data_IF_353557147073
#
_entry.id   IF_353557147073
#
_cell.length_a   1.000
_cell.length_b   1.000
_cell.length_c   1.000
_cell.angle_alpha   90.00
_cell.angle_beta   90.00
_cell.angle_gamma   90.00
#
_symmetry.space_group_name_H-M   'P 1'
#
loop_
_entity.id
_entity.type
_entity.pdbx_description
1 polymer ?
#
# COMPACT_ATOMS: atom_id res chain seq x y z
N UNK A 1 7.75 15.72 -5.18
CA UNK A 1 8.82 14.90 -4.82
C UNK A 1 8.84 13.92 -4.83
N UNK A 2 10.06 12.70 -5.28
CA UNK A 2 10.12 11.16 -5.21
C UNK A 2 11.46 10.84 -4.25
N UNK A 3 11.26 9.82 -3.53
CA UNK A 3 12.31 9.13 -2.80
C UNK A 3 11.78 7.95 -2.67
N UNK A 4 12.98 7.21 -2.86
CA UNK A 4 12.96 5.65 -2.32
C UNK A 4 14.11 5.11 -1.54
N UNK A 5 13.34 3.96 -0.09
CA UNK A 5 14.19 3.26 0.66
C UNK A 5 13.52 1.83 0.39
N UNK A 6 14.55 1.48 1.06
CA UNK A 6 14.57 -0.31 1.30
C UNK A 6 13.51 -0.17 2.74
N UNK A 7 12.79 -1.20 2.26
CA UNK A 7 12.10 -1.91 3.29
C UNK A 7 12.75 -2.72 4.32
N UNK A 8 12.55 -2.88 5.43
CA UNK A 8 12.97 -3.91 6.75
C UNK A 8 12.47 -5.16 6.12
N UNK A 9 14.21 -6.05 6.11
CA UNK A 9 14.01 -7.18 6.36
C UNK A 9 14.16 -8.10 7.23
N UNK A 10 12.73 -8.40 7.23
CA UNK A 10 11.90 -9.63 8.03
C UNK A 10 11.89 -10.99 7.49
N UNK A 11 12.37 -11.46 8.22
CA UNK A 11 12.35 -13.21 8.15
C UNK A 11 10.61 -13.64 7.33
N UNK A 12 10.73 -14.03 6.44
CA UNK A 12 9.37 -14.81 5.90
C UNK A 12 8.01 -13.67 5.12
N UNK A 13 9.25 -12.43 5.18
CA UNK A 13 8.26 -11.21 4.54
C UNK A 13 8.18 -11.91 3.00
N UNK A 14 6.72 -11.43 2.12
CA UNK A 14 6.68 -11.26 1.07
C UNK A 14 8.17 -10.88 -0.10
N UNK A 15 8.67 -11.50 -1.13
CA UNK A 15 9.64 -11.25 -1.87
C UNK A 15 9.11 -10.68 -2.91
N UNK A 16 10.36 -9.30 -3.71
CA UNK A 16 9.73 -8.55 -4.88
C UNK A 16 8.47 -7.91 -4.62
N UNK A 17 8.48 -7.13 -2.99
CA UNK A 17 7.34 -6.84 -3.57
C UNK A 17 7.40 -4.73 -3.38
N UNK A 18 7.12 -4.14 -4.10
CA UNK A 18 7.23 -2.58 -4.10
C UNK A 18 6.51 -1.79 -3.85
N UNK A 19 6.32 -1.14 -2.44
CA UNK A 19 5.42 -0.43 -1.90
C UNK A 19 5.45 1.09 -2.48
N UNK A 20 4.14 1.91 -2.07
CA UNK A 20 4.28 3.50 -2.43
C UNK A 20 3.79 4.21 -1.51
N UNK A 21 3.95 5.05 -0.82
CA UNK A 21 3.45 5.93 0.07
C UNK A 21 3.43 7.52 -0.61
N UNK A 22 1.82 7.83 -1.20
CA UNK A 22 1.85 8.94 -1.81
C UNK A 22 1.31 9.76 -1.33
N UNK A 23 1.58 11.44 -0.56
CA UNK A 23 0.92 12.22 -0.13
C UNK A 23 0.44 12.80 -1.25
N UNK A 24 -1.04 12.75 -1.05
CA UNK A 24 -1.84 13.99 -1.64
C UNK A 24 -2.27 14.86 -0.55
N UNK A 25 -3.31 16.03 -1.38
CA UNK A 25 -4.02 16.97 -0.85
C UNK A 25 -5.13 16.75 -1.10
N UNK A 26 -6.36 16.66 -0.36
CA UNK A 26 -7.79 16.19 -0.28
C UNK A 26 -8.37 17.35 -0.60
N UNK A 27 -9.83 17.33 -1.68
CA UNK A 27 -9.98 18.52 -2.29
C UNK A 27 -11.20 18.39 -1.36
N UNK A 28 -12.24 17.32 -1.12
CA UNK A 28 -13.23 17.16 -0.70
C UNK A 28 -13.22 16.77 0.64
N UNK A 29 -13.93 17.41 1.64
CA UNK A 29 -13.56 16.43 3.00
C UNK A 29 -14.63 15.06 3.23
N UNK A 30 -15.24 14.24 2.31
CA UNK A 30 -15.49 13.68 2.10
C UNK A 30 -15.42 12.16 1.58
N UNK A 31 -13.72 12.85 0.80
CA UNK A 31 -12.91 11.77 0.08
C UNK A 31 -11.67 10.78 1.30
N UNK A 32 -12.17 9.58 1.15
CA UNK A 32 -11.26 8.75 2.25
C UNK A 32 -10.09 8.18 0.56
N UNK A 33 -8.96 8.06 1.42
CA UNK A 33 -8.06 7.23 0.09
C UNK A 33 -8.61 5.68 0.08
N UNK A 34 -8.36 5.19 -0.91
CA UNK A 34 -8.45 3.63 -1.28
C UNK A 34 -7.32 2.70 -1.38
N UNK A 35 -6.45 2.25 -0.25
CA UNK A 35 -5.36 1.75 -0.64
C UNK A 35 -5.69 0.25 -1.50
N UNK A 36 -4.70 0.31 -2.42
CA UNK A 36 -4.98 -0.99 -3.63
C UNK A 36 -2.99 -1.99 -3.11
N UNK A 37 -3.76 -2.88 -3.33
CA UNK A 37 -2.28 -3.98 -3.13
C UNK A 37 -3.19 -5.05 -4.73
N UNK A 38 -2.13 -5.05 -5.04
CA UNK A 38 -2.09 -5.84 -6.13
C UNK A 38 -1.36 -7.05 -6.03
N UNK A 39 -1.21 -8.02 -6.78
CA UNK A 39 -0.73 -9.30 -7.16
C UNK A 39 -1.13 -10.03 -6.25
N UNK A 40 0.53 -10.64 -6.01
CA UNK A 40 0.73 -10.85 -4.30
C UNK A 40 0.29 -10.07 -3.44
N UNK A 41 0.59 -8.97 -3.53
CA UNK A 41 0.66 -8.00 -1.98
C UNK A 41 -0.24 -8.10 -1.70
N UNK A 42 -1.68 -8.19 -2.05
CA UNK A 42 -3.44 -8.88 -1.57
C UNK A 42 -3.03 -9.50 -0.22
N UNK A 43 -2.22 -10.56 -0.28
CA UNK A 43 -1.45 -11.22 0.88
C UNK A 43 -1.95 -10.64 2.35
N UNK A 44 -0.63 -8.78 2.09
CA UNK A 44 -0.77 -8.22 2.94
C UNK A 44 -1.54 -7.39 3.70
N UNK A 45 -2.88 -7.50 3.04
CA UNK A 45 -3.79 -6.19 3.67
C UNK A 45 -5.30 -7.02 3.80
N UNK A 46 -5.70 -8.94 4.13
CA UNK A 46 -6.64 -9.23 3.86
C UNK A 46 -8.09 -9.10 4.24
N UNK A 47 -7.64 -8.23 5.12
CA UNK A 47 -8.81 -7.27 5.87
C UNK A 47 -9.53 -6.49 4.74
N UNK A 48 -8.60 -5.64 3.75
CA UNK A 48 -9.45 -5.17 1.98
C UNK A 48 -9.99 -5.72 1.26
N UNK A 49 -9.84 -6.73 1.40
CA UNK A 49 -10.45 -8.07 -0.19
C UNK A 49 -12.29 -7.81 0.82
N UNK A 50 -12.59 -7.84 1.84
CA UNK A 50 -13.65 -7.90 1.95
C UNK A 50 -14.50 -6.48 1.49
N UNK A 51 -14.07 -5.41 0.83
CA UNK A 51 -14.69 -3.96 0.53
C UNK A 51 -15.06 -3.53 -1.14
N UNK A 52 -14.15 -4.53 -2.05
CA UNK A 52 -14.14 -4.09 -3.55
C UNK A 52 -15.30 -5.05 -4.14
#
# INVERSE_FOLDING_TARGET
PLMCAVEIDVPGALPKIIRVLAHYQRTDEDHRAQHVYLGRAKALRKDLDSAQ
#
